data_IF_897857555355
#
_entry.id   IF_897857555355
#
_cell.length_a   1.000
_cell.length_b   1.000
_cell.length_c   1.000
_cell.angle_alpha   90.00
_cell.angle_beta   90.00
_cell.angle_gamma   90.00
#
_symmetry.space_group_name_H-M   'P 1'
#
loop_
_entity.id
_entity.type
_entity.pdbx_description
1 polymer ?
#
# COMPACT_ATOMS: atom_id res chain seq x y z
N UNK A 1 12.38 -13.34 11.33
CA UNK A 1 13.38 -11.59 11.41
C UNK A 1 13.94 -12.58 12.33
N UNK A 2 15.08 -12.82 11.14
CA UNK A 2 16.46 -13.44 12.59
C UNK A 2 16.95 -12.49 13.58
N UNK A 3 17.59 -12.29 15.02
CA UNK A 3 18.03 -11.12 16.25
C UNK A 3 18.82 -10.52 15.20
N UNK A 4 20.26 -11.78 14.66
CA UNK A 4 20.99 -10.46 14.05
C UNK A 4 20.37 -9.41 13.27
N UNK A 5 19.66 -9.25 12.72
CA UNK A 5 18.83 -8.56 11.74
C UNK A 5 17.98 -7.23 12.62
N UNK A 6 17.77 -7.65 13.26
CA UNK A 6 17.03 -6.81 14.82
C UNK A 6 17.95 -5.60 15.31
N UNK A 7 19.08 -6.56 15.53
CA UNK A 7 20.35 -5.91 16.01
C UNK A 7 20.96 -4.67 15.36
N UNK A 8 21.09 -5.19 14.14
CA UNK A 8 22.01 -4.35 12.79
C UNK A 8 20.49 -3.38 12.60
N UNK A 9 19.35 -3.12 12.60
CA UNK A 9 18.44 -2.87 12.74
C UNK A 9 18.52 -1.68 14.07
N UNK A 10 18.83 -1.86 14.98
CA UNK A 10 18.60 -1.02 15.99
C UNK A 10 19.74 -0.25 16.36
N UNK A 11 21.05 -0.66 15.62
CA UNK A 11 22.55 -0.11 15.48
C UNK A 11 22.22 0.81 14.26
N UNK A 12 21.54 1.06 13.38
CA UNK A 12 21.58 1.88 12.02
C UNK A 12 22.23 1.65 11.25
N UNK A 13 22.91 0.13 10.86
CA UNK A 13 23.64 -0.34 10.73
C UNK A 13 23.39 -0.87 9.04
N UNK A 14 21.66 -0.65 9.01
CA UNK A 14 21.71 -1.53 7.90
C UNK A 14 20.65 -0.15 6.79
N UNK A 15 21.11 1.05 5.91
CA UNK A 15 20.52 2.12 5.18
C UNK A 15 19.08 1.76 4.68
N UNK A 16 19.05 0.27 4.21
CA UNK A 16 18.07 0.55 3.06
C UNK A 16 17.54 -0.59 3.50
N UNK A 17 16.59 -1.12 4.76
CA UNK A 17 15.97 -2.11 4.99
C UNK A 17 15.25 -2.75 4.04
N UNK A 18 15.00 -4.47 2.93
CA UNK A 18 14.35 -4.58 2.55
C UNK A 18 12.71 -4.72 3.04
N UNK A 19 11.46 -4.09 1.88
CA UNK A 19 10.46 -3.64 2.32
C UNK A 19 9.83 -5.19 3.47
N UNK A 20 9.86 -6.32 2.66
CA UNK A 20 9.54 -7.61 3.49
C UNK A 20 10.01 -7.58 5.07
N UNK A 21 11.13 -6.93 5.52
CA UNK A 21 11.50 -7.04 6.42
C UNK A 21 11.02 -5.85 7.51
N UNK A 22 10.81 -4.77 6.72
CA UNK A 22 10.09 -3.55 7.33
C UNK A 22 8.62 -3.87 7.83
N UNK A 23 7.54 -4.34 6.76
CA UNK A 23 6.43 -4.77 7.10
C UNK A 23 6.37 -6.16 8.20
N UNK A 24 7.44 -6.70 8.52
CA UNK A 24 7.06 -7.86 9.27
C UNK A 24 7.56 -7.16 10.78
N UNK A 25 8.44 -5.95 10.91
CA UNK A 25 8.44 -5.27 11.94
C UNK A 25 7.17 -4.43 12.13
N UNK A 26 6.77 -3.57 11.39
CA UNK A 26 5.34 -2.84 11.70
C UNK A 26 4.70 -3.68 12.37
N UNK A 27 4.07 -5.16 11.77
CA UNK A 27 2.97 -5.81 12.06
C UNK A 27 3.62 -6.36 13.64
N UNK A 28 4.38 -6.62 14.39
CA UNK A 28 4.98 -7.01 15.36
C UNK A 28 4.81 -6.14 16.25
N UNK A 29 5.36 -4.34 15.89
CA UNK A 29 4.92 -3.66 16.76
C UNK A 29 4.11 -2.91 16.92
N UNK A 30 2.99 -3.22 15.67
CA UNK A 30 1.41 -2.85 15.32
C UNK A 30 1.34 -1.28 15.19
N UNK A 31 2.43 -1.49 14.19
CA UNK A 31 2.85 -0.14 13.83
C UNK A 31 2.05 -0.02 12.24
N UNK A 32 1.65 1.22 11.22
CA UNK A 32 1.30 1.68 10.52
C UNK A 32 2.69 1.15 9.71
N UNK A 33 2.64 0.03 8.45
CA UNK A 33 3.21 0.04 7.58
C UNK A 33 3.74 1.29 6.56
N UNK A 34 2.94 1.94 6.27
CA UNK A 34 2.85 3.45 5.29
C UNK A 34 3.62 4.29 6.65
N UNK A 35 3.96 4.12 7.85
CA UNK A 35 4.60 5.28 8.57
C UNK A 35 6.63 4.63 8.70
N UNK A 36 6.20 3.94 8.81
CA UNK A 36 7.74 3.06 9.02
C UNK A 36 8.54 3.47 7.68
N UNK A 37 7.64 2.84 6.61
CA UNK A 37 8.10 3.16 5.65
C UNK A 37 8.73 4.16 5.20
N UNK A 38 7.72 5.47 5.33
CA UNK A 38 8.28 7.18 5.32
C UNK A 38 9.75 7.24 5.95
N UNK A 39 9.59 6.79 7.77
CA UNK A 39 10.45 6.88 8.24
C UNK A 39 11.82 5.98 7.66
N UNK A 40 11.92 5.16 6.83
CA UNK A 40 13.00 4.58 6.19
C UNK A 40 13.59 4.69 4.70
N UNK A 41 12.61 6.16 4.59
CA UNK A 41 13.19 6.59 3.34
C UNK A 41 12.64 6.14 2.05
N UNK A 42 11.79 5.24 2.27
CA UNK A 42 11.14 4.13 1.18
C UNK A 42 10.27 5.48 0.04
N UNK A 43 10.37 5.64 -1.03
CA UNK A 43 9.50 5.86 -1.65
C UNK A 43 7.99 5.11 -1.30
N UNK A 44 7.30 5.51 -0.27
CA UNK A 44 5.50 4.65 -0.82
C UNK A 44 5.18 5.77 -1.57
N UNK A 45 4.39 4.53 -2.36
CA UNK A 45 3.70 4.81 -3.85
C UNK A 45 3.10 6.14 -3.42
N UNK A 46 3.18 7.22 -3.84
CA UNK A 46 1.85 8.23 -3.96
C UNK A 46 1.29 8.16 -4.28
N UNK A 47 1.32 7.82 -5.37
CA UNK A 47 0.45 6.68 -6.12
C UNK A 47 -0.73 5.66 -5.53
N UNK A 48 -1.31 5.62 -5.42
CA UNK A 48 -2.46 4.65 -5.34
C UNK A 48 -3.08 3.80 -6.53
N UNK A 49 -2.81 2.54 -6.65
CA UNK A 49 -2.81 1.44 -7.64
C UNK A 49 -4.63 1.49 -7.51
N UNK A 50 -4.84 2.17 -9.28
CA UNK A 50 -6.45 1.74 -9.49
C UNK A 50 -7.22 1.14 -8.71
N UNK A 51 -8.30 1.25 -8.39
CA UNK A 51 -9.07 0.99 -7.75
C UNK A 51 -9.55 -0.68 -7.78
N UNK A 52 -9.34 -1.61 -8.98
CA UNK A 52 -9.64 -2.69 -9.06
C UNK A 52 -7.92 -3.55 -8.72
N UNK A 53 -7.19 -3.58 -9.23
CA UNK A 53 -5.93 -3.85 -8.48
C UNK A 53 -6.18 -3.73 -7.01
N UNK A 54 -6.59 -2.31 -6.50
CA UNK A 54 -6.14 -2.45 -4.87
C UNK A 54 -7.54 -3.46 -4.61
N UNK A 55 -8.60 -3.36 -4.97
CA UNK A 55 -9.67 -4.62 -4.33
C UNK A 55 -9.32 -6.21 -4.52
N UNK A 56 -8.95 -6.51 -5.40
CA UNK A 56 -8.32 -7.69 -6.13
C UNK A 56 -7.34 -8.24 -4.70
N UNK A 57 -6.08 -6.93 -4.44
CA UNK A 57 -5.15 -7.30 -3.46
C UNK A 57 -5.35 -7.19 -2.19
N UNK A 58 -6.46 -6.52 -1.75
CA UNK A 58 -6.73 -5.94 -0.07
C UNK A 58 -8.02 -7.33 0.22
N UNK A 59 -8.40 -7.34 -1.00
CA UNK A 59 -10.00 -8.48 -0.59
C UNK A 59 -9.92 -9.22 -1.44
N UNK A 60 -9.07 -10.23 -0.94
CA UNK A 60 -8.90 -11.78 -1.80
C UNK A 60 -10.16 -12.58 -1.93
N UNK A 61 -11.38 -12.51 -1.35
CA UNK A 61 -12.42 -12.96 -1.75
C UNK A 61 -13.22 -12.46 -2.37
N UNK A 62 -13.31 -11.06 -2.95
CA UNK A 62 -14.44 -10.46 -3.48
C UNK A 62 -14.40 -10.88 -4.93
N UNK A 63 -15.60 -11.56 -5.64
CA UNK A 63 -15.46 -12.08 -7.02
C UNK A 63 -15.49 -11.40 -7.75
N UNK A 64 -15.34 -11.36 -9.13
CA UNK A 64 -15.08 -10.31 -10.05
C UNK A 64 -15.97 -9.68 -10.63
N UNK A 65 -17.42 -10.26 -10.37
CA UNK A 65 -18.12 -9.73 -10.90
C UNK A 65 -18.21 -8.48 -9.93
N UNK A 66 -18.00 -8.43 -8.50
CA UNK A 66 -18.71 -7.72 -7.36
C UNK A 66 -17.39 -6.54 -7.40
N UNK A 67 -16.54 -6.52 -7.88
CA UNK A 67 -15.13 -5.92 -8.43
C UNK A 67 -15.99 -5.18 -9.32
N UNK A 68 -16.58 -5.33 -10.28
CA UNK A 68 -16.97 -4.40 -11.63
C UNK A 68 -18.00 -3.97 -11.04
N UNK A 69 -19.08 -4.02 -10.33
CA UNK A 69 -20.43 -3.54 -9.86
C UNK A 69 -20.08 -2.26 -9.01
N UNK A 70 -18.53 -2.49 -8.02
CA UNK A 70 -17.76 -1.32 -7.40
C UNK A 70 -17.43 -0.48 -8.20
N UNK A 71 -16.85 -0.68 -9.47
CA UNK A 71 -15.93 0.40 -10.27
C UNK A 71 -17.07 1.17 -11.02
N UNK A 72 -17.82 0.41 -11.01
CA UNK A 72 -19.05 1.09 -11.96
C UNK A 72 -19.86 2.27 -11.07
N UNK A 73 -20.22 1.50 -9.90
CA UNK A 73 -20.90 2.13 -9.33
C UNK A 73 -20.03 3.52 -8.90
N UNK A 74 -18.97 3.80 -8.75
CA UNK A 74 -17.63 4.41 -8.07
C UNK A 74 -17.68 5.10 -9.60
N UNK A 75 -17.52 4.86 -10.45
CA UNK A 75 -17.41 5.92 -11.70
C UNK A 75 -18.57 6.42 -11.99
N UNK A 76 -20.12 5.75 -12.08
CA UNK A 76 -21.29 6.94 -12.05
C UNK A 76 -21.43 7.90 -10.95
N UNK A 77 -20.83 7.67 -9.96
CA UNK A 77 -21.07 8.67 -8.68
C UNK A 77 -19.56 9.86 -9.12
N UNK A 78 -18.38 9.55 -9.53
CA UNK A 78 -17.49 10.41 -10.17
C UNK A 78 -17.89 10.89 -10.95
N UNK A 79 -18.75 10.92 -12.18
CA UNK A 79 -19.39 11.48 -13.05
C UNK A 79 -20.70 12.52 -12.73
N UNK A 80 -21.16 11.82 -11.92
CA UNK A 80 -22.54 12.90 -11.14
C UNK A 80 -22.06 14.00 -10.26
N UNK A 81 -20.32 13.70 -9.61
CA UNK A 81 -20.06 15.31 -8.46
C UNK A 81 -18.70 15.87 -9.39
N UNK A 82 -18.70 15.25 -10.81
CA UNK A 82 -17.66 16.14 -11.15
C UNK A 82 -16.39 15.77 -10.37
N UNK A 83 -15.76 14.82 -9.96
CA UNK A 83 -14.04 14.29 -10.12
C UNK A 83 -13.66 13.33 -10.39
N UNK A 84 -12.50 13.05 -10.52
CA UNK A 84 -11.97 11.88 -11.35
C UNK A 84 -11.32 10.71 -10.18
N UNK A 85 -11.39 9.73 -10.79
CA UNK A 85 -11.07 8.43 -10.25
C UNK A 85 -9.64 7.53 -10.85
N UNK A 86 -9.85 8.26 -12.30
CA UNK A 86 -8.57 8.09 -12.80
C UNK A 86 -7.30 8.34 -11.70
N UNK A 87 -6.48 7.84 -11.23
CA UNK A 87 -5.02 8.24 -10.86
C UNK A 87 -4.93 8.48 -12.13
N UNK A 88 -4.68 9.88 -12.84
CA UNK A 88 -3.46 10.09 -13.85
C UNK A 88 -2.32 10.59 -13.59
N UNK A 89 -1.52 9.91 -13.37
CA UNK A 89 -0.16 10.56 -13.35
C UNK A 89 0.16 9.20 -14.48
N UNK A 90 0.68 10.20 -15.29
CA UNK A 90 1.58 10.29 -16.28
C UNK A 90 2.86 10.95 -16.16
N UNK A 91 3.68 10.69 -15.53
CA UNK A 91 4.91 11.33 -15.36
C UNK A 91 5.87 10.29 -14.18
#
# INVERSE_FOLDING_TARGET
IDQATVVRFEAGSIFAPHPDKLSRVAKALSLSGADVYALADYLVPTDLPSLKPYLITKYTRLLDEDINKIEELVARLAKKRGFSLADTDTG
#
